data_IF_916654848998
#
_entry.id   IF_916654848998
#
_cell.length_a   1.000
_cell.length_b   1.000
_cell.length_c   1.000
_cell.angle_alpha   90.00
_cell.angle_beta   90.00
_cell.angle_gamma   90.00
#
_symmetry.space_group_name_H-M   'P 1'
#
loop_
_entity.id
_entity.type
_entity.pdbx_description
1 polymer ?
#
# COMPACT_ATOMS: atom_id res chain seq x y z
N UNK A 1 22.43 3.52 23.27
CA UNK A 1 21.80 3.19 24.39
C UNK A 1 20.84 4.87 24.45
N UNK A 2 19.69 4.74 24.47
CA UNK A 2 18.65 5.88 24.41
C UNK A 2 18.09 6.22 25.59
N UNK A 3 17.96 7.31 26.06
CA UNK A 3 17.81 7.96 27.16
C UNK A 3 16.78 7.81 27.66
N UNK A 4 16.28 7.07 28.99
CA UNK A 4 14.77 6.92 29.22
C UNK A 4 14.34 8.60 29.61
N UNK A 5 13.53 8.61 28.92
CA UNK A 5 12.83 10.18 28.65
C UNK A 5 11.89 9.90 29.91
N UNK A 6 11.74 10.36 31.14
CA UNK A 6 11.28 10.76 32.27
C UNK A 6 9.71 11.09 31.61
N UNK A 7 9.34 11.66 30.99
CA UNK A 7 8.24 12.16 30.41
C UNK A 7 7.23 11.59 29.88
N UNK A 8 5.69 11.54 30.52
CA UNK A 8 5.18 10.34 29.87
C UNK A 8 4.26 10.98 28.60
N UNK A 9 4.16 9.75 28.19
CA UNK A 9 3.98 9.92 26.42
C UNK A 9 2.20 9.82 26.39
N UNK A 10 1.74 10.43 25.93
CA UNK A 10 0.12 10.36 25.49
C UNK A 10 -0.21 10.03 23.83
N UNK A 11 -0.77 9.12 23.82
CA UNK A 11 -1.67 8.07 22.49
C UNK A 11 -3.26 8.50 22.63
N UNK A 12 -3.69 9.27 21.74
CA UNK A 12 -4.90 9.14 20.97
C UNK A 12 -5.53 8.56 20.15
N UNK A 13 -6.29 7.62 20.84
CA UNK A 13 -6.95 6.62 20.02
C UNK A 13 -8.49 6.79 19.80
N UNK A 14 -9.39 6.35 18.60
CA UNK A 14 -10.21 6.53 18.35
C UNK A 14 -11.09 6.47 19.43
N UNK A 15 -11.03 5.59 20.44
CA UNK A 15 -12.32 5.63 21.68
C UNK A 15 -11.48 6.19 22.82
N UNK A 16 -10.79 6.63 22.82
CA UNK A 16 -10.18 7.34 24.24
C UNK A 16 -8.67 7.63 23.98
N UNK A 17 -7.89 8.42 25.00
CA UNK A 17 -6.35 8.80 25.08
C UNK A 17 -5.97 8.03 26.66
N UNK A 18 -5.22 8.01 25.97
CA UNK A 18 -4.00 7.06 26.96
C UNK A 18 -2.88 7.57 27.53
N UNK A 19 -2.21 7.84 29.03
CA UNK A 19 -1.05 7.99 29.47
C UNK A 19 -0.06 6.94 29.72
N UNK A 20 0.41 7.05 29.00
CA UNK A 20 1.98 5.76 29.56
C UNK A 20 3.42 6.58 30.23
N UNK A 21 3.82 5.78 30.70
CA UNK A 21 5.09 5.89 31.76
C UNK A 21 6.40 4.41 31.43
N UNK A 22 6.90 5.38 31.73
CA UNK A 22 8.37 5.02 31.40
C UNK A 22 8.00 3.81 30.19
N UNK A 23 7.75 4.80 28.96
CA UNK A 23 7.53 4.04 27.83
C UNK A 23 8.48 3.86 26.90
N UNK A 24 8.45 3.18 25.74
CA UNK A 24 9.69 3.18 24.61
C UNK A 24 8.65 3.09 23.34
N UNK A 25 9.40 3.62 22.67
CA UNK A 25 9.18 3.33 20.85
C UNK A 25 9.95 2.17 20.26
N UNK A 26 9.76 1.17 19.98
CA UNK A 26 10.55 0.40 19.58
C UNK A 26 9.98 0.13 17.88
N UNK A 27 11.22 -0.30 16.97
CA UNK A 27 10.68 -1.35 15.70
C UNK A 27 10.85 -2.67 16.10
N UNK A 28 9.93 -3.45 15.87
CA UNK A 28 10.26 -4.39 16.35
C UNK A 28 10.46 -5.29 14.74
N UNK A 29 11.17 -6.81 14.93
CA UNK A 29 11.78 -7.49 13.97
C UNK A 29 10.76 -7.90 13.48
N UNK A 30 11.05 -7.89 11.65
CA UNK A 30 9.82 -8.31 10.71
C UNK A 30 9.17 -9.47 11.18
N UNK A 31 7.60 -9.58 11.12
CA UNK A 31 6.60 -11.15 11.42
C UNK A 31 7.07 -11.95 10.02
N UNK A 32 6.49 -13.92 10.06
CA UNK A 32 7.03 -14.35 9.38
C UNK A 32 6.69 -13.86 7.99
N UNK A 33 5.76 -12.77 7.84
CA UNK A 33 5.12 -12.32 6.52
C UNK A 33 6.18 -10.83 5.99
N UNK A 34 7.46 -10.98 6.20
CA UNK A 34 8.38 -9.77 6.39
C UNK A 34 7.89 -8.22 6.96
N UNK A 35 6.50 -8.29 7.57
CA UNK A 35 6.10 -6.58 8.07
C UNK A 35 7.17 -6.78 9.16
N UNK A 36 7.93 -5.38 8.44
CA UNK A 36 8.17 -4.70 10.36
C UNK A 36 7.02 -3.58 11.09
N UNK A 37 7.34 -3.37 12.47
CA UNK A 37 6.49 -3.00 12.97
C UNK A 37 6.84 -1.82 13.69
N UNK A 38 6.23 -0.43 14.18
CA UNK A 38 6.29 0.23 15.39
C UNK A 38 5.93 -0.24 16.05
N UNK A 39 6.35 -0.13 17.47
CA UNK A 39 5.68 -0.52 19.15
C UNK A 39 5.97 1.01 19.80
N UNK A 40 4.80 1.42 20.48
CA UNK A 40 5.04 1.70 21.78
C UNK A 40 4.46 1.09 22.91
N UNK A 41 5.06 0.78 23.68
CA UNK A 41 5.42 0.19 25.02
C UNK A 41 5.34 0.93 26.26
N UNK A 42 4.60 0.81 26.88
CA UNK A 42 4.60 1.68 28.36
C UNK A 42 3.78 0.80 29.06
N UNK A 43 3.94 1.29 30.37
CA UNK A 43 2.98 1.53 31.66
C UNK A 43 1.73 2.20 32.03
N UNK A 44 0.73 1.82 32.06
CA UNK A 44 -0.64 1.92 32.49
C UNK A 44 -0.36 2.89 33.99
N UNK A 45 -1.24 3.57 34.29
CA UNK A 45 -0.66 4.60 35.64
C UNK A 45 -1.89 3.76 36.46
N UNK A 46 -1.14 3.71 37.68
CA UNK A 46 -2.07 2.95 39.08
C UNK A 46 -3.31 3.22 39.00
N UNK A 47 -4.49 2.25 38.94
CA UNK A 47 -5.47 2.66 39.14
C UNK A 47 -6.43 2.74 37.31
N UNK A 48 -5.98 2.62 36.64
CA UNK A 48 -6.23 2.52 35.34
C UNK A 48 -7.46 1.64 35.21
N UNK A 49 -8.46 1.87 34.73
CA UNK A 49 -9.87 1.15 34.97
C UNK A 49 -9.66 0.04 33.39
N UNK A 50 -9.52 -1.18 33.67
CA UNK A 50 -9.69 -2.19 32.39
C UNK A 50 -10.91 -1.61 31.29
N UNK A 51 -11.09 -1.68 30.26
CA UNK A 51 -12.37 -1.08 29.31
C UNK A 51 -12.71 0.01 28.68
N UNK A 52 -11.81 0.99 29.40
CA UNK A 52 -11.51 2.76 28.65
C UNK A 52 -11.21 2.64 26.79
N UNK A 53 -10.37 1.40 26.47
CA UNK A 53 -9.47 1.45 25.39
C UNK A 53 -9.85 -0.09 24.66
N UNK A 54 -10.60 -0.02 23.75
CA UNK A 54 -10.69 -1.68 22.84
C UNK A 54 -9.33 -2.17 22.69
N UNK A 55 -9.40 -3.21 23.52
CA UNK A 55 -8.12 -3.81 22.59
C UNK A 55 -8.38 -4.60 21.54
N UNK A 56 -7.04 -5.06 20.47
CA UNK A 56 -7.32 -5.52 19.23
C UNK A 56 -7.00 -4.34 17.79
N UNK A 57 -8.10 -4.27 17.35
CA UNK A 57 -8.02 -3.38 16.09
C UNK A 57 -8.81 -2.10 16.53
N UNK A 58 -7.58 -1.17 16.39
CA UNK A 58 -7.80 0.37 16.73
C UNK A 58 -7.41 1.75 16.04
N UNK A 59 -7.92 2.54 15.78
CA UNK A 59 -7.33 3.93 15.12
C UNK A 59 -6.49 4.48 15.95
N UNK A 60 -4.97 4.96 15.79
CA UNK A 60 -4.62 6.02 16.60
C UNK A 60 -4.67 7.32 15.92
N UNK A 61 -5.12 8.48 16.12
CA UNK A 61 -5.59 9.53 16.03
C UNK A 61 -4.26 10.60 16.60
N UNK A 62 -3.73 10.68 16.87
CA UNK A 62 -2.16 11.15 17.43
C UNK A 62 -1.40 10.26 18.10
N UNK A 63 -0.27 10.74 18.68
CA UNK A 63 0.76 10.13 19.55
C UNK A 63 1.53 11.70 19.62
N UNK A 64 1.76 11.85 21.45
CA UNK A 64 2.77 12.78 21.60
C UNK A 64 3.35 12.24 22.29
N UNK A 65 4.41 12.03 21.94
CA UNK A 65 6.01 11.06 22.43
C UNK A 65 7.22 12.27 22.62
N UNK A 66 7.50 12.44 24.00
CA UNK A 66 8.79 13.33 24.33
C UNK A 66 9.82 12.84 23.70
N UNK A 67 10.34 14.11 23.08
CA UNK A 67 11.68 13.91 22.23
C UNK A 67 12.11 12.94 20.83
N UNK A 68 10.66 12.59 20.47
CA UNK A 68 10.70 12.01 19.02
C UNK A 68 9.77 12.65 18.44
N UNK A 69 10.13 13.52 17.23
CA UNK A 69 9.39 13.87 16.31
C UNK A 69 9.03 13.00 15.33
N UNK A 70 7.71 13.15 14.63
CA UNK A 70 6.25 12.13 13.43
C UNK A 70 6.39 11.06 13.82
N UNK A 71 6.01 10.76 14.96
CA UNK A 71 5.09 9.48 15.15
C UNK A 71 3.79 9.24 14.03
N UNK A 72 3.76 8.66 13.15
CA UNK A 72 2.67 8.24 12.41
C UNK A 72 1.71 8.44 13.19
N UNK A 73 0.74 8.97 12.71
CA UNK A 73 -0.51 9.87 13.11
C UNK A 73 -2.02 8.89 11.86
N UNK A 74 -3.40 8.93 12.70
CA UNK A 74 -4.35 8.76 11.68
C UNK A 74 -3.61 7.28 11.08
N UNK A 75 -3.47 6.35 11.84
CA UNK A 75 -3.26 5.24 11.51
C UNK A 75 -3.46 3.48 12.11
N UNK A 76 -3.98 2.52 11.49
CA UNK A 76 -4.69 1.04 12.10
C UNK A 76 -3.64 1.16 12.64
N UNK A 77 -3.80 0.60 14.04
CA UNK A 77 -3.35 -0.22 15.32
C UNK A 77 -3.83 -0.94 15.77
N UNK A 78 -2.93 -2.21 16.36
CA UNK A 78 -2.96 -3.29 17.49
C UNK A 78 -2.65 -2.73 18.73
N UNK A 79 -3.73 -2.66 19.52
CA UNK A 79 -3.59 -2.25 20.85
C UNK A 79 -3.77 -3.69 22.00
N UNK A 80 -3.01 -3.68 22.70
CA UNK A 80 -3.07 -5.44 23.97
C UNK A 80 -2.31 -4.52 24.71
N UNK A 81 -3.59 -5.24 25.63
CA UNK A 81 -2.61 -4.77 27.45
C UNK A 81 -2.60 -6.08 28.22
N UNK A 82 -1.89 -6.51 28.84
CA UNK A 82 -1.17 -7.35 29.87
C UNK A 82 -0.94 -7.06 31.40
N UNK A 83 -1.43 -7.43 32.02
CA UNK A 83 -1.50 -7.65 33.25
C UNK A 83 -0.10 -8.38 34.45
N UNK A 84 0.36 -7.68 35.25
CA UNK A 84 1.35 -8.20 35.57
C UNK A 84 1.58 -8.04 37.50
N UNK A 85 0.26 -8.58 37.56
CA UNK A 85 -0.32 -8.53 38.91
C UNK A 85 -0.50 -7.75 39.38
N UNK A 86 -1.84 -7.72 40.45
CA UNK A 86 -2.19 -6.15 41.71
C UNK A 86 -2.56 -5.67 41.06
N UNK A 87 -2.53 -3.68 40.42
CA UNK A 87 -2.71 -2.92 39.86
C UNK A 87 -2.03 -2.70 38.31
N UNK A 88 -0.72 -3.52 38.36
CA UNK A 88 0.05 -2.53 37.13
C UNK A 88 -0.27 -3.72 36.05
N UNK A 89 -0.32 -2.48 35.04
CA UNK A 89 -0.48 -3.23 33.15
C UNK A 89 0.03 -2.32 32.48
N UNK A 90 0.54 -3.55 31.53
CA UNK A 90 1.10 -2.96 30.43
C UNK A 90 0.44 -3.02 28.95
N UNK A 91 0.75 -1.65 28.44
CA UNK A 91 0.16 -1.52 27.24
C UNK A 91 1.08 -1.54 25.75
N UNK A 92 0.64 -2.26 24.63
CA UNK A 92 1.52 -2.60 23.46
C UNK A 92 0.39 -1.41 22.40
N UNK A 93 0.94 -0.45 21.80
CA UNK A 93 0.10 0.01 20.34
C UNK A 93 1.06 -0.25 19.27
N UNK A 94 0.71 -1.03 18.39
CA UNK A 94 0.92 -1.77 17.54
C UNK A 94 1.37 -1.05 15.75
N UNK A 95 1.45 -0.64 15.25
CA UNK A 95 1.05 0.12 13.75
C UNK A 95 2.15 -0.56 12.85
N UNK A 96 2.37 -0.55 11.95
CA UNK A 96 3.27 -1.06 10.79
C UNK A 96 3.89 -0.39 10.51
N UNK A 97 5.55 -0.38 10.56
CA UNK A 97 6.58 0.69 10.53
C UNK A 97 6.47 1.18 8.71
N UNK A 98 5.89 2.15 8.13
CA UNK A 98 6.18 2.86 7.03
C UNK A 98 7.73 3.36 6.69
N UNK A 99 8.45 2.80 7.34
CA UNK A 99 9.81 3.70 7.19
C UNK A 99 11.24 2.93 7.32
N UNK A 100 11.10 1.64 6.19
CA UNK A 100 12.01 1.42 5.38
C UNK A 100 11.35 1.84 4.07
N UNK A 101 12.08 2.25 2.83
CA UNK A 101 11.53 1.97 1.76
C UNK A 101 11.79 0.92 1.92
N UNK A 102 10.02 0.38 1.30
CA UNK A 102 10.35 -1.10 1.08
C UNK A 102 11.61 -1.38 -0.12
N UNK A 103 12.49 -2.32 0.62
CA UNK A 103 13.13 -2.74 -0.59
C UNK A 103 12.28 -3.59 -1.16
N UNK A 104 12.28 -3.81 -2.33
CA UNK A 104 10.84 -3.76 -2.90
C UNK A 104 9.76 -5.06 -3.03
N UNK A 105 10.44 -5.97 -2.73
CA UNK A 105 9.65 -7.45 -2.38
C UNK A 105 8.44 -7.24 -1.46
N UNK A 106 8.35 -5.88 -0.68
CA UNK A 106 7.46 -6.02 0.29
C UNK A 106 5.86 -5.77 -0.39
N UNK A 107 6.79 -4.52 -1.44
CA UNK A 107 5.12 -3.48 -2.32
C UNK A 107 4.82 -4.09 -3.56
N UNK A 108 5.09 -5.49 -3.75
CA UNK A 108 5.32 -5.98 -4.93
C UNK A 108 4.95 -7.50 -4.94
N UNK A 109 3.16 -7.55 -5.07
CA UNK A 109 2.75 -8.91 -4.53
C UNK A 109 2.47 -9.21 -6.07
N UNK A 110 2.92 -9.48 -6.70
CA UNK A 110 3.15 -10.60 -7.51
C UNK A 110 3.18 -12.12 -7.26
N UNK A 111 2.22 -12.99 -7.20
CA UNK A 111 2.22 -14.18 -6.67
C UNK A 111 3.35 -15.15 -7.03
N UNK A 112 4.32 -14.73 -8.21
CA UNK A 112 5.02 -15.63 -8.81
C UNK A 112 6.03 -15.88 -7.32
N UNK A 113 6.55 -16.99 -6.59
CA UNK A 113 7.46 -17.66 -5.58
C UNK A 113 8.78 -16.92 -5.62
N UNK A 114 9.20 -16.63 -6.62
CA UNK A 114 10.41 -15.64 -7.02
C UNK A 114 10.51 -14.15 -6.88
N UNK A 115 9.25 -13.74 -6.93
CA UNK A 115 8.97 -12.19 -6.96
C UNK A 115 9.07 -11.63 -5.49
N UNK A 116 8.10 -12.36 -4.44
CA UNK A 116 7.66 -12.41 -3.19
C UNK A 116 9.27 -12.79 -1.97
N UNK A 117 9.90 -12.97 -2.47
CA UNK A 117 11.12 -13.25 -1.72
C UNK A 117 12.07 -12.26 -2.50
N UNK A 118 12.42 -11.38 -3.73
CA UNK A 118 13.50 -11.03 -4.35
C UNK A 118 14.10 -12.13 -4.48
N UNK A 119 14.94 -12.10 -6.15
CA UNK A 119 15.40 -13.10 -6.61
C UNK A 119 17.17 -12.76 -6.35
N UNK A 120 17.85 -12.76 -5.20
CA UNK A 120 19.45 -12.72 -5.29
C UNK A 120 20.29 -13.52 -5.73
N UNK A 121 19.96 -14.28 -6.55
CA UNK A 121 20.80 -14.90 -7.58
C UNK A 121 21.50 -14.17 -8.03
N UNK A 122 22.65 -15.08 -8.79
CA UNK A 122 24.07 -14.42 -9.96
C UNK A 122 23.14 -14.69 -11.36
N UNK A 123 22.21 -15.02 -11.48
CA UNK A 123 21.47 -15.51 -12.72
C UNK A 123 20.23 -14.89 -13.24
N UNK A 124 19.91 -13.62 -11.69
CA UNK A 124 18.06 -12.82 -11.91
C UNK A 124 18.34 -12.45 -13.53
N UNK A 125 19.53 -12.03 -13.71
CA UNK A 125 19.81 -11.07 -15.31
C UNK A 125 19.34 -12.05 -16.31
N UNK A 126 19.84 -13.43 -16.65
CA UNK A 126 19.50 -14.18 -17.73
C UNK A 126 18.34 -14.78 -17.66
N UNK A 127 17.44 -14.51 -16.35
CA UNK A 127 15.79 -15.07 -16.09
C UNK A 127 14.76 -13.66 -16.76
N UNK A 128 15.30 -12.56 -17.08
CA UNK A 128 14.90 -11.45 -17.02
C UNK A 128 14.56 -10.52 -15.89
N UNK A 129 15.11 -10.80 -15.25
CA UNK A 129 14.55 -9.45 -14.07
C UNK A 129 15.63 -8.44 -14.22
N UNK A 130 14.23 -7.39 -13.23
CA UNK A 130 15.31 -5.95 -13.37
C UNK A 130 15.48 -5.55 -11.94
N UNK A 131 16.91 -5.11 -12.57
CA UNK A 131 17.90 -4.57 -10.96
C UNK A 131 16.95 -3.16 -10.58
N UNK A 132 16.39 -2.98 -9.23
CA UNK A 132 15.87 -1.72 -8.45
C UNK A 132 17.01 -1.90 -7.54
N UNK A 133 17.40 -0.89 -6.82
CA UNK A 133 18.41 -0.37 -5.64
C UNK A 133 19.33 -1.76 -5.50
N UNK A 134 19.38 -1.92 -4.31
CA UNK A 134 20.08 -2.97 -3.98
C UNK A 134 19.50 -4.72 -4.18
N UNK A 135 18.39 -4.71 -4.86
CA UNK A 135 17.50 -5.92 -5.24
C UNK A 135 16.87 -6.24 -6.45
N UNK A 136 16.58 -7.35 -6.84
CA UNK A 136 15.76 -7.56 -8.00
C UNK A 136 14.84 -7.73 -7.98
N UNK A 137 14.05 -7.62 -8.94
CA UNK A 137 12.09 -7.56 -9.39
C UNK A 137 11.86 -7.95 -10.68
N UNK A 138 11.01 -9.10 -10.75
CA UNK A 138 10.55 -9.29 -12.04
C UNK A 138 9.65 -7.79 -12.65
N UNK A 139 9.76 -7.77 -14.01
CA UNK A 139 9.12 -6.61 -14.66
C UNK A 139 8.46 -6.32 -14.15
N UNK A 140 6.83 -6.85 -13.98
CA UNK A 140 5.31 -6.52 -13.59
C UNK A 140 5.81 -5.87 -12.16
N UNK A 141 6.50 -5.94 -11.31
CA UNK A 141 7.21 -5.69 -9.99
C UNK A 141 7.74 -4.32 -10.16
N UNK A 142 8.92 -4.25 -11.38
CA UNK A 142 9.66 -3.08 -11.11
C UNK A 142 9.06 -2.01 -11.70
N UNK A 143 8.15 -2.73 -13.17
CA UNK A 143 6.82 -1.54 -13.16
C UNK A 143 6.01 -0.80 -12.19
N UNK A 144 5.50 -1.69 -11.31
CA UNK A 144 4.09 -1.35 -10.32
C UNK A 144 5.45 -0.35 -9.26
N UNK A 145 6.50 -1.10 -9.16
CA UNK A 145 6.93 0.06 -8.18
C UNK A 145 7.52 1.74 -8.68
N UNK A 146 7.96 2.08 -10.05
CA UNK A 146 8.23 2.90 -10.52
C UNK A 146 6.86 3.75 -10.80
N UNK A 147 5.68 3.00 -10.62
CA UNK A 147 4.53 3.76 -10.86
C UNK A 147 3.95 4.46 -9.68
N UNK A 148 4.23 3.97 -8.21
CA UNK A 148 3.95 4.15 -6.79
C UNK A 148 5.24 5.62 -6.45
N UNK A 149 6.18 5.18 -7.29
CA UNK A 149 6.79 6.26 -6.55
C UNK A 149 6.84 7.62 -7.13
N UNK A 150 6.40 7.59 -8.34
CA UNK A 150 5.37 8.81 -9.42
C UNK A 150 4.20 8.96 -8.16
N UNK A 151 3.17 8.39 -8.35
CA UNK A 151 1.94 8.41 -7.07
C UNK A 151 2.66 9.55 -5.69
N UNK A 152 3.77 8.72 -5.25
CA UNK A 152 4.03 9.60 -3.67
C UNK A 152 5.22 10.62 -3.83
N UNK A 153 5.59 10.57 -5.00
CA UNK A 153 6.28 11.89 -5.31
C UNK A 153 5.52 13.10 -6.09
N UNK A 154 4.48 12.60 -6.65
CA UNK A 154 2.82 13.69 -6.88
C UNK A 154 2.42 14.01 -5.54
N UNK A 155 1.94 13.27 -4.64
CA UNK A 155 1.51 13.80 -3.48
C UNK A 155 2.44 14.50 -2.43
N UNK A 156 3.70 14.24 -2.38
CA UNK A 156 4.54 14.87 -1.77
C UNK A 156 4.98 16.38 -2.36
N UNK A 157 4.41 16.69 -3.79
CA UNK A 157 4.65 17.67 -4.57
C UNK A 157 2.67 18.28 -4.27
N UNK A 158 2.03 18.16 -3.77
CA UNK A 158 1.04 19.05 -3.36
C UNK A 158 -0.05 18.99 -4.73
N UNK A 159 0.24 18.10 -5.88
CA UNK A 159 -0.55 18.35 -7.24
C UNK A 159 -1.57 17.55 -7.78
N UNK A 160 -2.56 17.32 -6.60
CA UNK A 160 -3.41 16.17 -6.50
C UNK A 160 -4.62 16.71 -6.93
N UNK A 161 -4.92 16.52 -8.41
CA UNK A 161 -6.40 16.30 -9.19
C UNK A 161 -6.38 15.13 -9.49
N UNK A 162 -7.94 14.52 -9.51
CA UNK A 162 -7.90 13.23 -10.28
C UNK A 162 -7.12 11.92 -10.42
N UNK A 163 -7.34 10.83 -9.61
CA UNK A 163 -6.32 10.06 -8.77
C UNK A 163 -5.36 9.52 -10.47
N UNK A 164 -4.22 9.43 -10.91
CA UNK A 164 -3.58 9.24 -12.37
C UNK A 164 -4.25 7.37 -12.61
N UNK A 165 -4.58 7.38 -13.89
CA UNK A 165 -4.49 5.89 -14.48
C UNK A 165 -3.61 5.22 -13.95
N UNK A 166 -4.27 3.85 -13.28
CA UNK A 166 -3.40 2.75 -12.83
C UNK A 166 -1.97 2.30 -14.01
N UNK A 167 -0.87 1.70 -13.82
CA UNK A 167 -0.31 1.57 -14.80
C UNK A 167 -0.99 0.80 -15.75
N UNK A 168 -1.52 -0.95 -15.00
CA UNK A 168 -2.06 -1.75 -15.60
C UNK A 168 -3.46 -0.73 -16.87
N UNK A 169 -4.00 -0.16 -16.55
CA UNK A 169 -4.92 1.10 -17.28
C UNK A 169 -4.10 1.58 -18.46
N UNK A 170 -2.88 2.00 -18.24
CA UNK A 170 -1.94 2.70 -19.05
C UNK A 170 -1.20 1.75 -20.22
N UNK A 171 -0.68 0.80 -19.97
CA UNK A 171 -0.21 -0.03 -20.61
C UNK A 171 -1.79 -0.96 -21.46
N UNK A 172 -2.66 -0.58 -21.15
CA UNK A 172 -3.76 -1.00 -21.73
C UNK A 172 -4.08 -0.02 -22.61
N UNK A 173 -4.44 1.07 -22.31
CA UNK A 173 -4.51 2.44 -23.20
C UNK A 173 -3.47 2.53 -24.17
N UNK A 174 -2.07 2.14 -23.78
CA UNK A 174 -0.89 2.55 -25.22
C UNK A 174 -1.09 1.04 -26.09
N UNK A 175 -1.76 -0.11 -25.34
CA UNK A 175 -1.73 -1.11 -26.95
C UNK A 175 -3.44 -0.68 -27.42
N UNK A 176 -4.28 -0.15 -27.13
CA UNK A 176 -5.43 0.51 -27.46
C UNK A 176 -4.87 1.55 -28.49
N UNK A 177 -3.55 2.34 -28.27
CA UNK A 177 -3.57 3.89 -29.13
C UNK A 177 -2.21 2.93 -30.29
N UNK A 178 -1.84 1.93 -30.28
CA UNK A 178 -1.21 1.19 -31.16
C UNK A 178 -2.70 0.72 -32.27
N UNK A 179 -3.92 0.31 -31.88
CA UNK A 179 -4.82 -0.09 -32.78
C UNK A 179 -6.00 0.63 -32.71
N UNK A 180 -6.32 2.06 -33.10
CA UNK A 180 -7.09 2.71 -32.72
C UNK A 180 -8.67 2.14 -33.10
N UNK A 181 -8.36 1.88 -34.44
CA UNK A 181 -10.00 1.56 -35.04
C UNK A 181 -10.16 -0.04 -34.51
N UNK A 182 -9.61 -0.45 -33.64
CA UNK A 182 -10.10 -1.76 -32.87
C UNK A 182 -11.20 -1.55 -32.06
N UNK A 183 -12.08 -2.38 -32.07
CA UNK A 183 -13.14 -2.63 -31.04
C UNK A 183 -12.58 -3.70 -29.92
N UNK A 184 -12.42 -2.80 -28.96
CA UNK A 184 -11.87 -2.99 -27.87
C UNK A 184 -13.40 -3.62 -26.55
N UNK A 185 -12.75 -4.83 -26.49
CA UNK A 185 -13.97 -6.08 -25.73
C UNK A 185 -13.26 -5.95 -24.11
N UNK A 186 -14.22 -6.62 -23.62
CA UNK A 186 -13.18 -7.19 -22.00
C UNK A 186 -12.55 -8.35 -22.67
N UNK A 187 -12.86 -8.90 -23.27
CA UNK A 187 -12.03 -10.16 -24.21
C UNK A 187 -10.85 -10.24 -24.57
N UNK A 188 -10.48 -8.93 -25.31
CA UNK A 188 -9.50 -8.64 -26.10
C UNK A 188 -8.47 -7.96 -25.02
N UNK A 189 -8.98 -6.86 -23.94
CA UNK A 189 -8.57 -6.45 -22.90
C UNK A 189 -7.82 -7.33 -22.25
N UNK A 190 -8.57 -8.33 -21.98
CA UNK A 190 -8.26 -9.65 -21.03
C UNK A 190 -6.97 -10.42 -21.85
N UNK A 191 -7.12 -10.81 -22.99
CA UNK A 191 -6.19 -11.45 -23.82
C UNK A 191 -4.07 -10.20 -23.69
N UNK A 192 -4.15 -8.91 -24.00
CA UNK A 192 -3.70 -8.07 -23.92
C UNK A 192 -2.67 -8.26 -22.27
N UNK A 193 -3.83 -8.63 -20.93
CA UNK A 193 -3.53 -8.81 -20.03
C UNK A 193 -2.37 -10.24 -19.73
N UNK A 194 -3.34 -11.22 -20.82
CA UNK A 194 -2.18 -12.80 -20.52
C UNK A 194 -0.94 -12.65 -21.26
N UNK A 195 -1.15 -11.81 -22.77
CA UNK A 195 0.45 -11.52 -23.04
C UNK A 195 1.71 -10.55 -22.22
N UNK A 196 0.90 -9.61 -21.43
CA UNK A 196 1.79 -9.12 -20.79
C UNK A 196 1.93 -10.01 -19.40
N UNK A 197 1.32 -11.15 -19.15
CA UNK A 197 1.65 -12.10 -18.29
C UNK A 197 1.12 -12.11 -17.03
N UNK A 198 0.04 -11.69 -16.61
CA UNK A 198 -0.75 -10.91 -15.23
C UNK A 198 -1.19 -12.27 -15.03
N UNK A 199 -1.99 -12.23 -13.83
CA UNK A 199 -2.40 -13.48 -13.39
C UNK A 199 -3.79 -13.70 -13.91
N UNK A 200 -3.70 -15.22 -14.14
CA UNK A 200 -5.60 -15.69 -14.73
C UNK A 200 -6.88 -15.66 -13.39
N UNK A 201 -6.61 -15.47 -12.30
CA UNK A 201 -7.54 -14.88 -11.44
C UNK A 201 -7.23 -13.68 -11.37
N UNK A 202 -8.92 -13.07 -11.57
CA UNK A 202 -9.16 -11.70 -11.38
C UNK A 202 -8.88 -10.79 -12.88
N UNK A 203 -8.05 -11.37 -13.80
CA UNK A 203 -7.57 -10.82 -14.99
C UNK A 203 -8.91 -10.20 -16.04
N UNK A 204 -10.05 -10.79 -15.67
CA UNK A 204 -10.74 -10.02 -16.51
C UNK A 204 -11.92 -9.20 -15.57
N UNK A 205 -11.92 -9.20 -14.40
CA UNK A 205 -12.44 -8.47 -13.78
C UNK A 205 -11.63 -7.14 -13.71
N UNK A 206 -10.42 -6.99 -13.87
CA UNK A 206 -9.69 -6.31 -14.03
C UNK A 206 -9.42 -5.44 -15.15
N UNK A 207 -9.61 -6.05 -16.63
CA UNK A 207 -9.93 -5.19 -18.14
C UNK A 207 -10.98 -4.97 -17.81
N UNK A 208 -12.00 -5.12 -17.38
CA UNK A 208 -13.83 -4.97 -17.47
C UNK A 208 -13.47 -3.69 -16.47
N UNK A 209 -12.76 -3.04 -15.35
CA UNK A 209 -12.59 -2.29 -14.71
C UNK A 209 -12.09 -1.26 -15.61
N UNK A 210 -10.40 -1.27 -16.09
CA UNK A 210 -9.96 -0.69 -16.62
C UNK A 210 -10.74 0.36 -17.57
N UNK A 211 -11.14 -1.09 -18.85
CA UNK A 211 -11.92 -0.41 -20.08
C UNK A 211 -12.74 1.05 -19.51
N UNK A 212 -13.63 0.72 -18.26
CA UNK A 212 -14.29 1.44 -17.66
C UNK A 212 -14.15 2.64 -16.70
N UNK A 213 -12.79 2.58 -16.46
CA UNK A 213 -11.67 3.59 -16.14
C UNK A 213 -11.46 4.54 -17.10
N UNK A 214 -10.97 3.64 -18.16
CA UNK A 214 -10.38 4.74 -18.85
C UNK A 214 -11.78 5.96 -19.82
N UNK A 215 -13.02 5.15 -20.01
CA UNK A 215 -14.28 5.51 -20.50
C UNK A 215 -14.62 6.71 -19.85
N UNK A 216 -14.90 6.28 -18.44
CA UNK A 216 -15.19 7.34 -17.09
C UNK A 216 -14.84 8.47 -17.28
N UNK A 217 -13.14 8.58 -17.97
CA UNK A 217 -11.93 9.64 -18.06
C UNK A 217 -12.27 10.15 -19.77
N UNK A 218 -13.09 9.87 -20.54
CA UNK A 218 -13.19 10.40 -21.68
C UNK A 218 -12.53 10.18 -22.85
N UNK A 219 -10.92 8.66 -22.11
CA UNK A 219 -10.23 8.68 -23.41
C UNK A 219 -10.76 7.22 -24.37
N UNK A 220 -11.95 6.53 -24.09
CA UNK A 220 -12.57 6.04 -24.56
C UNK A 220 -14.01 5.86 -24.88
N UNK A 221 -14.90 5.68 -25.99
CA UNK A 221 -16.02 6.27 -26.09
C UNK A 221 -17.12 4.47 -26.03
N UNK A 222 -17.83 4.09 -24.78
CA UNK A 222 -18.37 2.84 -24.73
C UNK A 222 -19.49 3.13 -26.06
N UNK A 223 -20.06 1.57 -26.99
CA UNK A 223 -21.17 1.70 -27.44
C UNK A 223 -21.38 0.17 -27.26
N UNK A 224 -22.96 0.20 -27.62
CA UNK A 224 -23.59 -1.06 -27.61
C UNK A 224 -24.32 -1.08 -26.10
N UNK A 225 -24.95 -2.32 -25.78
CA UNK A 225 -25.69 -2.60 -24.65
C UNK A 225 -24.79 -2.82 -23.48
N UNK A 226 -24.77 -3.07 -22.23
CA UNK A 226 -23.65 -3.43 -21.43
C UNK A 226 -22.79 -4.98 -21.06
N UNK A 227 -23.88 -5.78 -21.83
CA UNK A 227 -23.70 -7.25 -21.61
C UNK A 227 -22.63 -7.40 -23.10
N UNK A 228 -22.67 -6.54 -23.85
CA UNK A 228 -21.74 -6.50 -25.23
C UNK A 228 -21.33 -5.69 -25.40
N UNK A 229 -20.81 -4.45 -24.58
CA UNK A 229 -20.16 -3.44 -25.15
C UNK A 229 -18.98 -3.16 -25.40
N UNK A 230 -18.60 -2.54 -26.74
CA UNK A 230 -17.11 -2.29 -27.19
C UNK A 230 -16.84 -1.21 -26.79
N UNK A 231 -15.35 -0.59 -26.56
CA UNK A 231 -15.09 0.43 -26.29
C UNK A 231 -14.22 0.85 -27.69
N UNK A 232 -14.03 1.88 -28.21
CA UNK A 232 -13.13 3.08 -29.24
C UNK A 232 -12.38 3.84 -28.72
N UNK A 233 -10.74 3.91 -29.03
CA UNK A 233 -10.39 5.22 -28.61
C UNK A 233 -10.81 6.63 -29.22
N UNK A 234 -11.19 7.48 -28.31
CA UNK A 234 -11.99 8.43 -28.21
C UNK A 234 -11.15 9.46 -29.26
N UNK A 235 -11.43 9.39 -30.55
CA UNK A 235 -10.87 9.99 -31.51
C UNK A 235 -10.72 12.12 -30.59
N UNK A 236 -9.59 12.55 -31.15
CA UNK A 236 -9.80 13.95 -31.11
C UNK A 236 -10.51 14.93 -32.19
N UNK A 237 -11.78 15.63 -31.76
CA UNK A 237 -12.77 15.99 -32.77
C UNK A 237 -11.89 17.47 -33.37
N UNK A 238 -11.45 16.62 -34.60
CA UNK A 238 -11.20 17.79 -36.04
C UNK A 238 -11.55 18.96 -35.60
N UNK A 239 -11.41 20.15 -35.00
CA UNK A 239 -11.72 21.50 -34.77
C UNK A 239 -12.39 22.01 -33.92
N UNK A 240 -12.04 22.61 -32.87
CA UNK A 240 -12.37 23.97 -31.82
C UNK A 240 -11.37 24.33 -31.47
#
# INVERSE_FOLDING_TARGET
>A
MNAITTMPATVELFDGTVTLTDWALTELSPDFYGHSYMQIGGWLPEGYQPGLISQGTNHMVRADLPGIADVAQAVNVTVETKGYGGSRRFMKIQWRHRSAPAELGEMLGCSAMGCRFGEWSSKAEERGWVRHGSGWLCVQCADAAEERAEIVARIDAGTWGAPALSYRAQQLLAHIQDDPGTRWQTGRAEQVYADLGYPKRGRRHNARGDLNELAARGLLVPHGPADGRYFLLAQPKDGA
#
